data_IF_356188182774
#
_entry.id   IF_356188182774
#
_cell.length_a   1.000
_cell.length_b   1.000
_cell.length_c   1.000
_cell.angle_alpha   90.00
_cell.angle_beta   90.00
_cell.angle_gamma   90.00
#
_symmetry.space_group_name_H-M   'P 1'
#
loop_
_entity.id
_entity.type
_entity.pdbx_description
1 polymer ?
#
# COMPACT_ATOMS: atom_id res chain seq x y z
N UNK A 1 -12.56 -11.25 -16.95
CA UNK A 1 -13.21 -11.52 -15.28
C UNK A 1 -14.76 -10.63 -15.48
N UNK A 2 -15.42 -11.16 -14.72
CA UNK A 2 -16.53 -10.39 -14.72
C UNK A 2 -16.46 -9.29 -13.70
N UNK A 3 -17.17 -8.26 -14.26
CA UNK A 3 -17.35 -6.64 -13.11
C UNK A 3 -17.04 -6.99 -11.87
N UNK A 4 -18.01 -7.91 -11.09
CA UNK A 4 -18.44 -8.25 -9.73
C UNK A 4 -17.03 -8.62 -9.09
N UNK A 5 -16.26 -9.44 -9.71
CA UNK A 5 -15.08 -10.06 -9.54
C UNK A 5 -13.96 -8.61 -9.39
N UNK A 6 -13.95 -7.84 -10.36
CA UNK A 6 -13.29 -6.66 -10.27
C UNK A 6 -13.42 -5.77 -9.03
N UNK A 7 -14.98 -5.61 -9.29
CA UNK A 7 -15.28 -4.92 -7.74
C UNK A 7 -14.85 -5.08 -6.69
N UNK A 8 -15.40 -6.69 -6.44
CA UNK A 8 -14.57 -7.62 -4.99
C UNK A 8 -12.59 -7.02 -4.92
N UNK A 9 -12.41 -7.18 -6.06
CA UNK A 9 -10.82 -6.93 -5.83
C UNK A 9 -10.14 -5.70 -5.74
N UNK A 10 -11.03 -4.96 -6.38
CA UNK A 10 -11.16 -3.21 -6.00
C UNK A 10 -10.93 -3.10 -4.51
N UNK A 11 -12.09 -3.68 -3.87
CA UNK A 11 -11.88 -3.56 -2.72
C UNK A 11 -11.09 -4.04 -1.53
N UNK A 12 -10.61 -5.13 -2.11
CA UNK A 12 -9.28 -6.11 -1.75
C UNK A 12 -7.75 -4.96 -1.58
N UNK A 13 -7.39 -4.23 -2.78
CA UNK A 13 -7.10 -3.71 -2.96
C UNK A 13 -6.50 -2.59 -1.99
N UNK A 14 -7.99 -1.68 -1.77
CA UNK A 14 -8.11 -0.72 -1.10
C UNK A 14 -8.13 -0.69 0.30
N UNK A 15 -8.47 -2.42 1.08
CA UNK A 15 -8.26 -2.66 2.19
C UNK A 15 -6.50 -2.76 2.33
N UNK A 16 -6.02 -3.34 1.17
CA UNK A 16 -4.76 -3.45 1.40
C UNK A 16 -3.32 -2.37 1.77
N UNK A 17 -3.89 -1.96 0.56
CA UNK A 17 -3.43 -0.31 0.64
C UNK A 17 -3.46 0.35 1.54
N UNK A 18 -4.96 0.83 2.16
CA UNK A 18 -5.56 1.42 3.38
C UNK A 18 -5.14 0.86 5.01
N UNK A 19 -5.17 -0.32 5.12
CA UNK A 19 -4.90 -0.55 6.01
C UNK A 19 -3.50 -0.26 7.09
N UNK A 20 -2.89 -0.16 6.16
CA UNK A 20 -1.14 0.25 6.42
C UNK A 20 -1.45 1.91 7.27
N UNK A 21 -2.37 2.50 7.10
CA UNK A 21 -2.25 4.40 7.43
C UNK A 21 -2.47 4.50 8.72
N UNK A 22 -3.73 3.79 9.29
CA UNK A 22 -3.64 3.38 10.84
C UNK A 22 -2.60 3.08 11.38
N UNK A 23 -1.79 2.22 11.12
CA UNK A 23 -0.23 1.19 11.56
C UNK A 23 0.50 2.30 11.70
N UNK A 24 1.02 2.94 10.34
CA UNK A 24 1.69 4.32 10.28
C UNK A 24 1.33 5.24 11.06
N UNK A 25 0.53 5.44 11.19
CA UNK A 25 -0.53 6.98 12.05
C UNK A 25 -0.19 6.57 13.77
N UNK A 26 -0.40 5.61 13.97
CA UNK A 26 0.25 5.21 15.68
C UNK A 26 1.82 5.14 15.37
N UNK A 27 2.08 4.98 14.85
CA UNK A 27 3.85 5.19 14.74
C UNK A 27 4.35 6.67 14.68
N UNK A 28 3.33 7.87 15.21
CA UNK A 28 3.78 9.35 15.04
C UNK A 28 3.94 9.36 16.68
N UNK A 29 3.19 8.34 17.43
CA UNK A 29 3.23 8.39 18.98
C UNK A 29 3.77 7.32 19.51
N UNK A 30 5.24 7.19 20.27
CA UNK A 30 5.99 6.74 21.26
C UNK A 30 5.26 5.51 21.76
N UNK A 31 4.29 5.87 22.37
CA UNK A 31 3.51 4.80 23.32
C UNK A 31 2.93 3.53 22.63
N UNK A 32 2.38 3.87 20.96
CA UNK A 32 1.76 3.06 20.37
C UNK A 32 2.38 2.72 19.28
N UNK A 33 3.67 2.84 18.92
CA UNK A 33 4.85 3.20 17.81
C UNK A 33 5.02 1.91 17.46
N UNK A 34 4.94 0.35 18.45
CA UNK A 34 5.69 -0.87 18.29
C UNK A 34 4.59 -1.29 16.89
N UNK A 35 3.62 -1.56 16.40
CA UNK A 35 3.30 -2.23 15.28
C UNK A 35 4.12 -1.62 13.94
N UNK A 36 4.14 -0.24 13.93
CA UNK A 36 4.67 0.62 12.90
C UNK A 36 6.42 0.23 12.63
N UNK A 37 6.85 0.13 14.19
CA UNK A 37 8.24 0.02 14.13
C UNK A 37 8.51 -1.22 13.97
N UNK A 38 7.84 -2.58 14.00
CA UNK A 38 8.18 -4.36 14.02
C UNK A 38 7.76 -3.93 12.35
N UNK A 39 6.78 -3.47 11.69
CA UNK A 39 6.60 -3.67 10.22
C UNK A 39 7.57 -3.28 9.31
N UNK A 40 8.17 -1.86 10.03
CA UNK A 40 9.50 -1.65 9.36
C UNK A 40 10.79 -2.33 9.58
N UNK A 41 10.84 -2.94 10.32
CA UNK A 41 11.83 -3.51 11.20
C UNK A 41 11.94 -5.26 10.45
N UNK A 42 10.32 -5.89 10.41
CA UNK A 42 10.60 -6.92 9.26
C UNK A 42 10.89 -6.57 7.84
N UNK A 43 10.20 -6.05 6.98
CA UNK A 43 10.41 -5.21 5.76
C UNK A 43 11.85 -4.61 5.40
N UNK A 44 13.26 -4.79 6.72
CA UNK A 44 14.06 -3.87 6.30
C UNK A 44 15.18 -5.25 6.68
N UNK A 45 14.98 -6.41 7.44
CA UNK A 45 15.42 -7.32 7.71
C UNK A 45 17.03 -8.03 7.53
N UNK A 46 17.61 -8.05 8.65
CA UNK A 46 17.11 -8.69 9.76
C UNK A 46 16.05 -7.85 10.66
N UNK A 47 15.11 -8.91 11.61
CA UNK A 47 14.47 -8.44 12.80
C UNK A 47 15.29 -7.61 13.91
N UNK A 48 16.00 -6.50 14.10
CA UNK A 48 17.12 -6.68 15.01
C UNK A 48 16.82 -5.74 15.94
N UNK A 49 15.49 -4.67 15.94
CA UNK A 49 15.40 -3.24 16.57
C UNK A 49 14.89 -2.19 15.50
N UNK A 50 15.39 -1.69 14.50
CA UNK A 50 15.91 -1.01 13.85
C UNK A 50 14.70 -0.92 13.29
N UNK A 51 14.26 -0.41 12.09
CA UNK A 51 14.38 1.51 12.49
C UNK A 51 13.58 1.76 14.04
N UNK A 52 14.40 2.77 14.85
CA UNK A 52 13.76 3.03 15.94
C UNK A 52 12.74 4.53 15.68
N UNK A 53 11.66 4.51 16.76
CA UNK A 53 10.83 5.68 16.46
C UNK A 53 11.24 6.70 17.36
N UNK A 54 12.59 7.17 17.63
CA UNK A 54 12.90 8.10 18.80
C UNK A 54 12.70 9.30 17.99
N UNK A 55 13.45 9.71 16.49
CA UNK A 55 13.77 10.23 15.83
C UNK A 55 12.06 11.02 15.73
N UNK A 56 11.89 12.77 16.28
CA UNK A 56 10.98 13.10 15.60
C UNK A 56 11.06 13.16 13.94
N UNK A 57 11.83 12.95 13.32
CA UNK A 57 11.66 12.79 11.23
C UNK A 57 11.13 11.50 11.29
N UNK A 58 11.54 10.27 12.01
CA UNK A 58 10.86 9.39 11.40
C UNK A 58 9.21 8.89 11.97
N UNK A 59 8.91 9.63 13.04
CA UNK A 59 7.38 9.91 13.22
C UNK A 59 6.82 10.83 12.35
N UNK A 60 7.19 11.54 11.84
CA UNK A 60 7.15 12.49 11.27
C UNK A 60 6.42 11.92 9.69
N UNK A 61 7.67 10.83 9.05
CA UNK A 61 7.41 10.29 7.94
C UNK A 61 6.93 9.39 7.96
N UNK A 62 6.29 8.91 9.42
CA UNK A 62 5.29 8.00 9.60
C UNK A 62 4.45 8.32 9.21
N UNK A 63 4.30 9.52 10.18
CA UNK A 63 2.74 10.93 9.98
C UNK A 63 2.36 10.67 8.24
N UNK A 64 3.20 11.18 7.29
CA UNK A 64 2.91 11.28 5.80
C UNK A 64 2.57 9.81 5.47
N UNK A 65 3.42 8.52 5.64
CA UNK A 65 2.95 7.14 5.33
C UNK A 65 1.58 6.76 5.18
N UNK A 66 1.70 7.15 6.34
CA UNK A 66 0.02 7.18 7.37
C UNK A 66 -1.24 7.07 6.14
N UNK A 67 -0.89 8.91 6.18
CA UNK A 67 -2.05 9.59 5.54
C UNK A 67 -2.06 9.24 4.43
N UNK A 68 -0.92 9.16 3.59
CA UNK A 68 -1.18 8.97 1.56
C UNK A 68 -1.87 7.09 1.53
N UNK A 69 -1.27 6.89 2.63
CA UNK A 69 -1.70 5.35 2.31
C UNK A 69 -3.47 5.10 2.73
N UNK A 70 -3.90 5.45 3.18
CA UNK A 70 -5.03 5.71 3.78
C UNK A 70 -5.84 6.13 2.69
N UNK A 71 -5.43 7.48 2.61
CA UNK A 71 -6.14 8.17 1.56
C UNK A 71 -6.44 7.44 0.25
N UNK A 72 -5.27 7.17 -0.02
CA UNK A 72 -5.35 6.14 -1.46
C UNK A 72 -6.30 4.65 -1.30
N UNK A 73 -5.91 4.40 -0.19
CA UNK A 73 -7.14 3.36 -0.02
C UNK A 73 -8.33 3.85 -0.15
N UNK A 74 -8.81 4.06 0.68
CA UNK A 74 -10.35 5.04 0.65
C UNK A 74 -10.52 5.50 -0.76
N UNK A 75 -9.46 6.68 -1.62
CA UNK A 75 -9.79 6.14 -3.08
C UNK A 75 -10.45 5.30 -3.73
N UNK A 76 -9.40 4.41 -3.83
CA UNK A 76 -9.72 3.29 -4.85
C UNK A 76 -11.04 2.45 -4.06
N UNK A 77 -11.23 2.64 -2.66
CA UNK A 77 -12.92 2.53 -2.62
C UNK A 77 -13.61 2.55 -3.05
N UNK A 78 -13.46 4.25 -3.15
CA UNK A 78 -15.19 4.83 -3.64
C UNK A 78 -15.05 4.78 -4.99
N UNK A 79 -13.56 4.83 -5.98
CA UNK A 79 -13.67 4.31 -7.95
C UNK A 79 -14.26 2.69 -8.01
N UNK A 80 -14.38 1.86 -6.66
CA UNK A 80 -15.04 0.87 -7.03
C UNK A 80 -16.51 1.02 -6.80
N UNK A 81 -16.96 2.14 -5.65
CA UNK A 81 -17.82 2.11 -5.72
C UNK A 81 -18.80 2.88 -6.12
N UNK A 82 -18.41 3.87 -6.65
CA UNK A 82 -18.96 4.70 -7.61
C UNK A 82 -18.97 5.36 -8.82
N UNK A 83 -17.50 4.67 -9.26
CA UNK A 83 -17.16 5.16 -10.61
C UNK A 83 -17.40 3.81 -11.38
N UNK A 84 -16.70 2.70 -11.05
CA UNK A 84 -16.16 1.53 -11.36
C UNK A 84 -17.75 0.96 -12.33
N UNK A 85 -19.09 1.46 -12.33
CA UNK A 85 -20.14 0.84 -13.09
C UNK A 85 -20.54 1.84 -14.40
N UNK A 86 -19.26 3.25 -14.01
CA UNK A 86 -19.87 4.01 -15.49
C UNK A 86 -18.35 3.53 -16.07
N UNK A 87 -17.41 3.52 -15.71
CA UNK A 87 -16.39 3.33 -15.71
C UNK A 87 -15.09 2.17 -15.69
N UNK A 88 -15.63 0.87 -16.09
CA UNK A 88 -14.71 -0.22 -14.94
C UNK A 88 -13.13 -0.49 -15.61
N UNK A 89 -12.79 -0.27 -16.98
CA UNK A 89 -11.57 -0.20 -17.37
C UNK A 89 -10.75 0.85 -17.32
N UNK A 90 -11.33 2.21 -17.28
CA UNK A 90 -10.84 3.28 -16.72
C UNK A 90 -10.20 2.95 -15.16
N UNK A 91 -11.09 2.99 -14.12
CA UNK A 91 -11.03 2.40 -13.42
C UNK A 91 -10.11 1.56 -12.98
N UNK A 92 -10.41 0.12 -13.63
CA UNK A 92 -8.92 -1.08 -13.38
C UNK A 92 -7.45 -0.26 -13.68
N UNK A 93 -7.60 0.51 -15.04
CA UNK A 93 -6.12 1.08 -15.56
C UNK A 93 -5.50 1.73 -14.92
N UNK A 94 -6.54 3.18 -13.91
CA UNK A 94 -5.77 3.78 -13.31
C UNK A 94 -5.41 3.17 -12.20
N UNK A 95 -6.10 2.40 -11.22
CA UNK A 95 -5.75 1.62 -10.07
C UNK A 95 -4.22 0.29 -10.40
N UNK A 96 -4.26 0.33 -11.34
CA UNK A 96 -3.59 -0.90 -11.71
C UNK A 96 -1.85 -0.10 -12.04
N UNK A 97 -2.36 1.25 -12.74
CA UNK A 97 -1.25 1.68 -12.75
C UNK A 97 -0.49 2.47 -11.99
N UNK A 98 -1.52 2.92 -10.59
CA UNK A 98 -1.13 3.39 -9.51
C UNK A 98 -0.27 2.55 -8.66
N UNK A 99 -0.64 0.97 -8.56
CA UNK A 99 0.11 0.52 -7.69
C UNK A 99 1.58 0.07 -8.73
N UNK A 100 1.43 0.00 -9.81
CA UNK A 100 2.73 -0.68 -10.66
C UNK A 100 3.68 0.43 -10.22
N UNK A 101 3.22 1.93 -10.18
CA UNK A 101 3.92 3.29 -9.92
C UNK A 101 4.77 2.95 -8.75
N UNK A 102 3.61 3.35 -7.86
CA UNK A 102 3.93 2.95 -6.53
C UNK A 102 5.24 1.43 -6.04
N UNK A 103 4.71 0.77 -6.82
CA UNK A 103 5.98 -0.38 -6.95
C UNK A 103 7.00 -0.36 -7.23
N UNK A 104 7.50 0.11 -8.28
CA UNK A 104 8.40 0.28 -9.07
C UNK A 104 8.75 1.79 -8.27
N UNK A 105 8.73 2.46 -7.83
CA UNK A 105 9.02 3.84 -7.25
C UNK A 105 9.84 3.43 -5.78
N UNK A 106 8.69 2.81 -5.15
CA UNK A 106 9.01 2.23 -3.80
C UNK A 106 10.64 1.26 -3.99
N UNK A 107 10.26 0.32 -4.79
CA UNK A 107 11.30 -0.74 -4.56
C UNK A 107 12.82 0.06 -5.23
N UNK A 108 12.71 0.81 -5.86
CA UNK A 108 13.86 1.06 -6.05
C UNK A 108 14.48 2.59 -5.17
N UNK A 109 13.50 3.09 -4.44
CA UNK A 109 13.92 4.11 -3.29
C UNK A 109 14.21 2.79 -2.28
N UNK A 110 13.80 1.81 -1.74
CA UNK A 110 14.30 0.64 -0.76
C UNK A 110 15.76 0.32 -1.01
N UNK A 111 15.46 -0.20 -2.55
CA UNK A 111 16.99 -0.41 -2.96
C UNK A 111 18.12 0.71 -2.75
N UNK A 112 17.70 2.45 -2.88
CA UNK A 112 19.09 3.14 -2.90
C UNK A 112 19.21 3.08 -1.67
N UNK A 113 18.14 3.05 -0.63
CA UNK A 113 18.30 3.20 0.67
C UNK A 113 18.86 1.70 1.58
N UNK A 114 19.14 1.00 1.19
CA UNK A 114 19.98 -0.07 1.64
C UNK A 114 18.41 -1.13 1.87
N UNK A 115 17.64 -1.04 1.89
CA UNK A 115 16.30 -1.93 2.15
C UNK A 115 16.04 -2.88 1.42
N UNK A 116 17.00 -3.64 0.57
CA UNK A 116 16.66 -4.28 -0.47
C UNK A 116 15.26 -5.13 -0.17
N UNK A 117 15.59 -5.92 0.78
CA UNK A 117 14.13 -6.66 1.50
C UNK A 117 13.10 -6.09 1.23
N UNK A 118 12.46 -5.64 1.06
CA UNK A 118 11.33 -4.41 1.06
C UNK A 118 11.10 -4.35 -0.62
N UNK A 119 11.96 -4.64 -1.48
CA UNK A 119 11.47 -4.47 -2.73
C UNK A 119 10.87 -6.03 -2.64
N UNK A 120 11.17 -7.34 -2.20
CA UNK A 120 11.31 -8.93 -1.62
C UNK A 120 9.49 -8.64 -1.78
N UNK A 121 8.89 -7.68 -0.83
CA UNK A 121 7.64 -7.87 0.06
C UNK A 121 6.96 -6.28 -0.76
N UNK A 122 7.53 -6.03 -1.22
CA UNK A 122 6.56 -5.11 -3.06
C UNK A 122 6.30 -6.14 -3.67
N UNK A 123 6.69 -6.93 -3.99
CA UNK A 123 6.35 -7.65 -5.05
C UNK A 123 5.48 -8.43 -4.24
N UNK A 124 5.21 -9.30 -2.95
CA UNK A 124 4.16 -10.02 -2.53
C UNK A 124 2.83 -8.67 -2.29
N UNK A 125 3.18 -7.50 -2.32
CA UNK A 125 2.12 -6.78 -1.76
C UNK A 125 1.43 -6.08 -3.12
N UNK A 126 2.39 -6.30 -4.48
CA UNK A 126 1.68 -6.13 -5.92
C UNK A 126 1.45 -7.46 -6.50
N UNK A 127 1.44 -8.89 -6.01
CA UNK A 127 0.20 -9.82 -6.31
C UNK A 127 -0.62 -9.70 -5.67
N UNK A 128 -1.09 -9.30 -4.05
CA UNK A 128 -2.26 -9.32 -3.49
C UNK A 128 -3.05 -8.11 -4.53
N UNK A 129 -2.50 -6.92 -4.09
CA UNK A 129 -3.24 -5.59 -4.57
C UNK A 129 -3.31 -6.09 -5.82
N UNK A 130 -2.61 -6.40 -6.77
CA UNK A 130 -3.18 -6.51 -8.24
C UNK A 130 -4.26 -7.40 -8.81
N UNK A 131 -3.42 -8.94 -8.37
CA UNK A 131 -4.72 -9.92 -8.66
C UNK A 131 -5.51 -10.05 -9.60
N UNK A 132 -6.62 -10.20 -9.92
CA UNK A 132 -7.33 -10.06 -11.12
C UNK A 132 -6.84 -8.69 -11.88
N UNK A 133 -6.96 -7.66 -11.66
CA UNK A 133 -6.93 -6.86 -12.27
C UNK A 133 -5.80 -6.73 -13.14
N UNK A 134 -4.98 -7.15 -13.46
CA UNK A 134 -4.41 -7.31 -14.97
C UNK A 134 -4.91 -7.77 -16.24
N UNK A 135 -6.19 -8.76 -16.05
CA UNK A 135 -6.87 -8.86 -17.04
C UNK A 135 -7.97 -7.76 -17.25
N UNK A 136 -8.43 -7.57 -18.35
CA UNK A 136 -9.30 -6.59 -19.02
C UNK A 136 -10.88 -7.24 -18.41
N UNK A 137 -11.90 -6.05 -17.59
CA UNK A 137 -12.72 -6.21 -17.34
C UNK A 137 -13.57 -6.71 -18.84
N UNK A 138 -14.47 -7.78 -18.48
CA UNK A 138 -15.28 -8.41 -19.42
C UNK A 138 -16.35 -8.79 -18.84
N UNK A 139 -17.70 -8.33 -19.42
CA UNK A 139 -19.01 -9.17 -18.99
C UNK A 139 -19.20 -9.97 -18.25
#
# INVERSE_FOLDING_TARGET
MSHKFHKFWLKITAIVVGAFGPVFFLGTMVATSEPARFTLDLLSWPIDGVPTYESPGTRFLSALTGGFLLGWGVMIWFLSAWVYDAAPEAVRRAVLLGVLSWFFLDSAGSIASGNTWNAFFNVIVLLVAVGPLWRPARE
#
